data_IF_597245552939
#
_entry.id   IF_597245552939
#
_cell.length_a   1.000
_cell.length_b   1.000
_cell.length_c   1.000
_cell.angle_alpha   90.00
_cell.angle_beta   90.00
_cell.angle_gamma   90.00
#
_symmetry.space_group_name_H-M   'P 1'
#
loop_
_entity.id
_entity.type
_entity.pdbx_description
1 polymer ?
#
# COMPACT_ATOMS: atom_id res chain seq x y z
N UNK A 1 -17.18 15.70 -13.55
CA UNK A 1 -16.94 15.10 -12.16
C UNK A 1 -17.08 15.32 -10.97
N UNK A 2 -17.53 14.39 -10.34
CA UNK A 2 -18.29 14.61 -9.23
C UNK A 2 -16.93 14.14 -7.75
N UNK A 3 -15.88 14.39 -8.19
CA UNK A 3 -14.79 14.54 -7.08
C UNK A 3 -14.19 15.36 -7.25
N UNK A 4 -13.03 15.71 -5.78
CA UNK A 4 -12.18 16.53 -5.72
C UNK A 4 -10.49 15.71 -5.98
N UNK A 5 -9.72 16.64 -6.73
CA UNK A 5 -8.24 16.72 -6.58
C UNK A 5 -7.65 18.47 -6.44
N UNK A 6 -6.34 17.66 -5.49
CA UNK A 6 -5.66 18.78 -5.04
C UNK A 6 -4.22 18.64 -5.38
N UNK A 7 -2.83 19.44 -5.30
CA UNK A 7 -1.63 18.51 -5.14
C UNK A 7 -1.24 19.42 -3.79
N UNK A 8 -0.87 18.33 -3.41
CA UNK A 8 -0.28 18.53 -2.17
C UNK A 8 1.43 18.17 -1.86
N UNK A 9 1.74 18.87 -1.11
CA UNK A 9 3.33 18.65 -0.44
C UNK A 9 3.46 17.19 0.21
N UNK A 10 5.08 16.82 -0.54
CA UNK A 10 5.23 15.44 0.09
C UNK A 10 6.55 16.29 0.96
N UNK A 11 7.02 15.41 2.00
CA UNK A 11 8.10 15.27 2.86
C UNK A 11 9.23 15.88 2.43
N UNK A 12 10.21 16.22 3.04
CA UNK A 12 11.59 16.42 2.53
C UNK A 12 12.55 15.95 3.32
N UNK A 13 13.40 14.63 2.64
CA UNK A 13 13.54 14.68 1.14
C UNK A 13 12.13 13.58 1.32
N UNK A 14 12.17 13.83 -0.12
CA UNK A 14 10.84 13.13 -0.93
C UNK A 14 10.80 11.53 -0.41
N UNK A 15 10.66 10.41 -0.28
CA UNK A 15 10.93 9.30 -0.32
C UNK A 15 9.86 8.07 -0.18
N UNK A 16 9.78 7.09 -0.59
CA UNK A 16 8.76 6.17 0.21
C UNK A 16 7.57 6.02 0.84
N UNK A 17 9.50 5.65 1.98
CA UNK A 17 8.62 5.00 3.59
C UNK A 17 8.06 6.55 4.40
N UNK A 18 9.00 7.59 3.97
CA UNK A 18 8.18 8.65 5.24
C UNK A 18 6.97 9.06 4.42
N UNK A 19 6.78 8.88 2.91
CA UNK A 19 5.65 9.65 2.25
C UNK A 19 4.37 8.61 2.76
N UNK A 20 4.73 7.15 2.99
CA UNK A 20 3.70 6.27 3.31
C UNK A 20 3.37 6.34 4.68
N UNK A 21 3.97 6.55 5.16
CA UNK A 21 4.24 6.87 6.52
C UNK A 21 3.11 7.55 7.22
N UNK A 22 3.53 9.05 6.44
CA UNK A 22 2.81 10.11 7.00
C UNK A 22 1.22 10.15 6.15
N UNK A 23 1.22 9.37 5.19
CA UNK A 23 -0.07 8.92 4.65
C UNK A 23 -0.85 8.17 5.89
N UNK A 24 -0.14 7.03 6.36
CA UNK A 24 -0.55 6.28 6.80
C UNK A 24 -1.22 6.46 8.14
N UNK A 25 -0.13 7.60 8.77
CA UNK A 25 -0.38 8.00 10.37
C UNK A 25 -0.87 9.13 10.61
N UNK A 26 -0.98 9.80 9.47
CA UNK A 26 -1.73 11.58 9.33
C UNK A 26 -0.63 12.33 10.20
N UNK A 27 0.48 11.73 10.38
CA UNK A 27 1.35 12.81 11.25
C UNK A 27 2.69 13.38 9.77
N UNK A 28 3.51 14.06 10.78
CA UNK A 28 4.67 14.64 10.14
C UNK A 28 5.99 13.23 10.69
N UNK A 29 7.38 13.45 9.93
CA UNK A 29 8.33 12.38 9.99
C UNK A 29 8.91 12.67 11.15
N UNK A 30 8.45 13.93 11.68
CA UNK A 30 9.14 14.19 13.13
C UNK A 30 8.26 13.66 14.62
N UNK A 31 6.99 13.03 13.97
CA UNK A 31 6.04 12.14 14.97
C UNK A 31 6.43 10.83 14.45
N UNK A 32 6.05 10.38 13.35
CA UNK A 32 6.39 9.23 13.17
C UNK A 32 7.43 8.23 13.11
N UNK A 33 8.25 9.59 12.67
CA UNK A 33 10.05 8.73 13.36
C UNK A 33 10.58 8.10 11.93
N UNK A 34 9.72 7.68 10.64
CA UNK A 34 10.46 7.61 9.49
C UNK A 34 10.60 8.83 8.65
N UNK A 35 11.96 8.75 8.58
CA UNK A 35 12.86 10.51 8.06
C UNK A 35 13.11 10.32 6.24
N UNK A 36 13.61 8.52 6.15
CA UNK A 36 13.77 8.33 4.92
C UNK A 36 13.74 6.99 4.41
N UNK A 37 14.67 6.37 3.49
CA UNK A 37 14.53 4.44 3.11
C UNK A 37 15.48 4.45 4.04
N UNK A 38 16.56 4.94 4.19
CA UNK A 38 18.03 4.88 5.11
C UNK A 38 18.10 6.04 6.16
N UNK A 39 19.19 5.61 7.43
CA UNK A 39 19.20 6.51 8.07
C UNK A 39 20.91 6.13 8.02
N UNK A 40 21.93 6.63 8.93
CA UNK A 40 23.22 6.25 9.13
C UNK A 40 22.99 6.34 10.65
N UNK A 41 23.52 5.40 10.99
CA UNK A 41 23.23 4.89 12.22
C UNK A 41 24.96 5.55 13.75
N UNK A 42 24.32 6.80 14.01
CA UNK A 42 25.27 7.27 14.68
C UNK A 42 26.50 6.56 15.39
N UNK A 43 25.65 5.42 16.16
CA UNK A 43 27.11 4.17 16.72
C UNK A 43 27.81 3.18 16.37
N UNK A 44 26.99 2.98 14.98
CA UNK A 44 27.72 1.65 14.05
C UNK A 44 28.51 2.58 13.00
N UNK A 45 28.04 3.80 12.67
CA UNK A 45 28.10 4.86 11.12
C UNK A 45 27.82 3.87 10.14
N UNK A 46 26.94 3.11 9.98
CA UNK A 46 26.66 2.13 9.10
C UNK A 46 24.82 2.48 8.53
N UNK A 47 24.90 2.28 7.09
CA UNK A 47 23.50 2.73 6.64
C UNK A 47 22.34 1.62 7.05
N UNK A 48 21.27 2.21 7.83
CA UNK A 48 19.92 1.36 7.96
C UNK A 48 18.86 1.23 7.56
N UNK A 49 18.52 0.31 6.58
CA UNK A 49 16.93 0.62 5.85
C UNK A 49 16.40 0.71 7.30
N UNK A 50 15.57 1.69 6.64
CA UNK A 50 14.52 2.33 7.37
C UNK A 50 12.64 1.59 7.63
N UNK A 51 12.59 -0.02 7.12
CA UNK A 51 11.84 -0.72 6.80
C UNK A 51 10.49 -1.53 8.36
N UNK A 52 11.50 -1.53 9.33
CA UNK A 52 11.79 -2.06 10.53
C UNK A 52 10.54 -1.14 11.26
N UNK A 53 9.59 -1.69 11.36
CA UNK A 53 8.60 -1.55 12.11
C UNK A 53 8.93 -0.73 13.65
N UNK A 54 10.24 -1.22 14.01
CA UNK A 54 10.43 -0.70 15.45
C UNK A 54 10.94 0.47 15.16
N UNK A 55 11.12 1.30 14.37
CA UNK A 55 11.49 2.64 13.84
C UNK A 55 10.46 3.42 13.74
N UNK A 56 9.13 2.77 13.55
CA UNK A 56 7.93 3.85 13.61
C UNK A 56 7.42 4.17 15.29
N UNK A 57 7.07 5.29 15.23
CA UNK A 57 6.99 5.89 16.69
C UNK A 57 5.48 5.96 16.92
N UNK A 58 4.85 6.61 15.57
CA UNK A 58 3.42 6.51 16.15
C UNK A 58 2.18 5.03 15.25
N UNK A 59 1.10 5.06 16.04
CA UNK A 59 0.18 4.05 15.22
C UNK A 59 -0.22 4.40 13.66
N UNK A 60 -0.58 3.30 13.27
CA UNK A 60 -0.98 4.00 11.70
C UNK A 60 -2.54 3.63 11.94
N UNK A 61 -3.44 4.80 11.65
CA UNK A 61 -4.31 4.87 10.97
C UNK A 61 -5.22 3.47 11.06
N UNK A 62 -4.74 2.83 10.36
CA UNK A 62 -5.22 1.17 10.04
C UNK A 62 -5.42 0.50 11.14
N UNK A 63 -4.36 0.78 12.57
CA UNK A 63 -4.28 -0.24 13.67
C UNK A 63 -5.46 0.45 14.55
N UNK A 64 -5.51 1.99 14.72
CA UNK A 64 -6.39 2.94 15.42
C UNK A 64 -7.87 2.77 14.72
N UNK A 65 -8.05 2.35 13.49
CA UNK A 65 -9.72 1.93 12.99
C UNK A 65 -9.67 0.30 13.85
N UNK A 66 -8.89 -0.69 13.15
CA UNK A 66 -9.03 -1.56 14.37
C UNK A 66 -9.60 -2.45 15.23
N UNK A 67 -8.48 -1.15 16.30
CA UNK A 67 -8.83 -1.03 17.48
C UNK A 67 -10.50 -0.46 18.46
N UNK A 68 -10.77 0.05 17.28
CA UNK A 68 -12.18 0.73 17.37
C UNK A 68 -13.21 -0.41 16.89
N UNK A 69 -12.84 -1.19 16.46
CA UNK A 69 -13.70 -2.50 15.68
C UNK A 69 -14.09 -2.31 14.39
N UNK A 70 -13.82 -1.52 13.53
CA UNK A 70 -13.50 -1.44 12.02
C UNK A 70 -13.21 -2.84 11.48
N UNK A 71 -13.64 -3.34 10.16
CA UNK A 71 -13.22 -4.43 8.93
C UNK A 71 -12.23 -3.47 8.32
N UNK A 72 -10.82 -3.80 8.36
CA UNK A 72 -9.49 -2.94 7.83
C UNK A 72 -8.46 -4.15 7.00
N UNK A 73 -8.33 -3.94 5.84
CA UNK A 73 -7.86 -4.61 5.30
C UNK A 73 -6.38 -3.35 4.51
N UNK A 74 -5.26 -3.77 4.82
CA UNK A 74 -3.87 -3.32 3.65
C UNK A 74 -3.49 -4.41 3.05
N UNK A 75 -3.31 -3.93 1.52
CA UNK A 75 -2.70 -5.29 0.64
C UNK A 75 -1.43 -3.82 0.14
N UNK A 76 -0.46 -4.67 -0.18
CA UNK A 76 0.56 -4.01 -0.73
C UNK A 76 1.16 -4.58 -1.87
N UNK A 77 1.61 -4.36 -2.66
CA UNK A 77 2.21 -4.55 -3.92
C UNK A 77 3.87 -5.26 -3.31
N UNK A 78 4.50 -4.94 -2.40
CA UNK A 78 5.92 -5.29 -1.82
C UNK A 78 5.46 -5.04 -0.19
N UNK A 79 6.21 -6.47 0.18
CA UNK A 79 6.31 -6.82 1.41
C UNK A 79 6.84 -5.96 2.28
N UNK A 80 8.03 -5.08 1.94
CA UNK A 80 8.47 -4.20 2.88
C UNK A 80 7.85 -3.43 3.46
N UNK A 81 7.19 -2.39 2.59
CA UNK A 81 5.70 -1.49 3.66
C UNK A 81 4.84 -2.42 3.94
N UNK A 82 4.24 -3.49 3.76
CA UNK A 82 3.42 -4.05 4.55
C UNK A 82 4.06 -4.30 6.09
N UNK A 83 5.02 -4.27 6.29
CA UNK A 83 5.52 -4.54 7.50
C UNK A 83 4.93 -3.48 8.41
N UNK A 84 5.68 -2.26 7.96
CA UNK A 84 5.56 -0.90 8.73
C UNK A 84 3.90 -0.67 8.54
N UNK A 85 2.77 -0.80 7.62
CA UNK A 85 1.46 -0.15 7.48
C UNK A 85 0.65 -1.28 8.07
N UNK A 86 1.29 -2.61 8.53
CA UNK A 86 0.51 -3.40 9.44
C UNK A 86 0.75 -3.42 10.72
N UNK A 87 2.00 -2.70 11.14
CA UNK A 87 2.05 -2.53 12.49
C UNK A 87 1.00 -2.18 13.03
N UNK A 88 1.22 -2.95 14.48
CA UNK A 88 -0.21 -3.34 15.45
C UNK A 88 -1.32 -3.32 14.84
N UNK A 89 -1.53 -3.46 13.40
CA UNK A 89 -2.90 -3.92 13.27
C UNK A 89 -3.50 -5.43 13.57
N UNK A 90 -4.50 -5.14 14.70
CA UNK A 90 -4.74 -6.51 15.19
C UNK A 90 -6.76 -6.92 14.72
N UNK A 91 -6.80 -8.11 14.35
CA UNK A 91 -7.60 -8.73 13.66
C UNK A 91 -8.06 -8.01 12.35
N UNK A 92 -7.21 -6.90 11.57
CA UNK A 92 -7.30 -7.06 10.06
C UNK A 92 -6.65 -8.26 9.52
N UNK A 93 -7.16 -7.42 8.17
CA UNK A 93 -5.96 -8.18 6.94
C UNK A 93 -4.95 -7.62 6.58
N UNK A 94 -3.68 -7.97 6.32
CA UNK A 94 -2.81 -7.31 5.73
C UNK A 94 -1.34 -8.60 5.60
N UNK A 95 -1.67 -8.07 3.71
CA UNK A 95 -0.72 -9.03 3.29
C UNK A 95 -0.09 -8.15 2.09
N UNK A 96 1.29 -8.66 1.37
CA UNK A 96 1.72 -7.95 0.06
C UNK A 96 1.43 -9.26 -1.38
N UNK A 97 0.87 -8.71 -2.17
CA UNK A 97 1.28 -9.57 -3.68
C UNK A 97 2.29 -10.14 -3.68
N UNK A 98 3.55 -9.81 -3.55
CA UNK A 98 5.37 -10.59 -3.80
C UNK A 98 4.41 -11.53 -2.46
N UNK A 99 4.30 -12.07 -1.40
CA UNK A 99 3.99 -13.00 -0.85
C UNK A 99 2.98 -13.68 -1.05
N UNK A 100 2.00 -13.61 -1.38
CA UNK A 100 0.25 -13.61 -1.78
C UNK A 100 0.32 -15.11 -1.35
N UNK A 101 1.04 -15.85 -1.78
CA UNK A 101 0.77 -17.56 -2.07
C UNK A 101 0.89 -18.22 -0.99
N UNK A 102 1.76 -17.57 0.58
CA UNK A 102 2.40 -17.97 1.76
C UNK A 102 1.62 -17.17 2.85
N UNK A 103 0.49 -16.16 2.75
CA UNK A 103 -0.25 -15.86 3.16
C UNK A 103 -1.22 -17.08 4.48
N UNK A 104 -1.02 -16.56 5.84
CA UNK A 104 -1.88 -17.34 6.60
C UNK A 104 -2.68 -16.79 7.13
N UNK A 105 -4.02 -17.20 8.18
CA UNK A 105 -4.92 -17.26 9.02
C UNK A 105 -4.01 -16.06 10.47
N UNK A 106 -2.59 -16.91 10.81
CA UNK A 106 -2.56 -16.54 12.32
C UNK A 106 -1.50 -14.84 11.42
N UNK A 107 -0.89 -14.96 10.73
CA UNK A 107 0.10 -13.79 10.12
C UNK A 107 -0.66 -12.35 9.75
N UNK A 108 -1.43 -12.88 8.51
CA UNK A 108 -1.97 -12.08 7.45
C UNK A 108 -3.59 -11.80 7.46
N UNK A 109 -4.44 -12.22 8.42
CA UNK A 109 -5.56 -12.50 8.62
C UNK A 109 -6.53 -13.08 7.83
N UNK A 110 -5.96 -13.81 6.45
CA UNK A 110 -6.54 -14.41 5.27
C UNK A 110 -5.41 -15.31 5.23
N UNK A 111 -5.71 -16.37 3.95
CA UNK A 111 -5.23 -17.51 3.72
C UNK A 111 -6.04 -17.73 2.38
N UNK A 112 -5.38 -18.35 1.10
CA UNK A 112 -5.45 -18.95 0.09
C UNK A 112 -5.85 -17.59 -0.56
N UNK A 113 -5.11 -16.38 -0.90
CA UNK A 113 -5.20 -15.33 -1.45
C UNK A 113 -4.91 -15.56 -2.96
N UNK A 114 -4.23 -16.58 -3.87
CA UNK A 114 -4.01 -16.37 -4.89
C UNK A 114 -5.29 -17.47 -5.34
N UNK A 115 -6.15 -18.16 -4.47
CA UNK A 115 -7.60 -18.74 -4.96
C UNK A 115 -8.24 -17.82 -4.86
N UNK A 116 -8.44 -16.72 -3.87
CA UNK A 116 -9.47 -15.94 -3.77
C UNK A 116 -9.11 -14.87 -4.84
N UNK A 117 -8.19 -14.44 -5.27
CA UNK A 117 -7.83 -13.31 -6.43
C UNK A 117 -8.46 -13.96 -7.48
N UNK A 118 -7.80 -15.54 -7.85
CA UNK A 118 -8.09 -16.40 -9.08
C UNK A 118 -6.81 -15.95 -10.00
N UNK A 119 -5.37 -15.03 -9.77
CA UNK A 119 -4.49 -14.58 -10.22
C UNK A 119 -3.23 -15.43 -9.89
N UNK A 120 -2.11 -16.27 -10.38
CA UNK A 120 -1.33 -16.74 -10.30
C UNK A 120 -0.55 -15.62 -9.33
N UNK A 121 0.27 -15.71 -8.32
CA UNK A 121 1.26 -14.77 -7.67
C UNK A 121 1.94 -14.29 -8.56
N UNK A 122 2.22 -13.04 -9.01
CA UNK A 122 3.00 -12.07 -9.77
C UNK A 122 4.08 -12.18 -9.37
N UNK A 123 5.30 -12.13 -10.58
CA UNK A 123 6.69 -11.63 -10.44
C UNK A 123 6.63 -10.33 -9.75
N UNK A 124 7.77 -10.02 -9.23
CA UNK A 124 8.03 -8.93 -8.48
C UNK A 124 8.21 -7.57 -9.49
N UNK A 125 8.99 -7.87 -10.45
CA UNK A 125 9.18 -7.02 -11.38
C UNK A 125 8.07 -6.91 -11.93
N UNK A 126 6.76 -6.64 -12.29
CA UNK A 126 5.54 -6.72 -13.17
C UNK A 126 4.84 -5.62 -12.60
N UNK A 127 4.03 -5.22 -13.94
CA UNK A 127 2.81 -4.53 -13.96
C UNK A 127 1.58 -5.57 -13.04
N UNK A 128 1.57 -6.48 -13.01
CA UNK A 128 0.53 -7.66 -12.44
C UNK A 128 0.77 -7.54 -11.08
N UNK A 129 2.24 -6.71 -10.73
CA UNK A 129 2.18 -6.89 -8.82
C UNK A 129 1.03 -5.48 -8.49
N UNK A 130 0.53 -4.75 -9.26
CA UNK A 130 0.31 -3.87 -8.90
C UNK A 130 -1.10 -4.28 -9.20
N UNK A 131 -1.82 -4.72 -10.34
CA UNK A 131 -2.99 -5.07 -10.36
C UNK A 131 -3.44 -6.56 -9.66
N UNK A 132 -2.41 -6.63 -9.37
CA UNK A 132 -3.05 -7.92 -7.82
C UNK A 132 -3.53 -7.89 -6.44
N UNK A 133 -2.71 -6.50 -6.27
CA UNK A 133 -3.16 -5.78 -5.23
C UNK A 133 -4.78 -5.02 -5.52
N UNK A 134 -5.02 -4.63 -6.95
CA UNK A 134 -6.00 -4.07 -7.24
C UNK A 134 -7.20 -4.91 -7.24
N UNK A 135 -7.62 -5.97 -7.70
CA UNK A 135 -8.02 -7.24 -7.69
C UNK A 135 -8.58 -7.96 -6.17
N UNK A 136 -6.95 -8.43 -5.44
CA UNK A 136 -7.31 -8.50 -4.26
C UNK A 136 -8.23 -7.64 -3.55
N UNK A 137 -8.22 -6.22 -3.91
CA UNK A 137 -8.88 -5.01 -2.93
C UNK A 137 -10.58 -5.54 -3.48
N UNK A 138 -11.08 -5.19 -4.41
CA UNK A 138 -12.20 -5.92 -5.71
C UNK A 138 -12.41 -7.46 -4.66
N UNK A 139 -12.32 -8.17 -4.84
CA UNK A 139 -12.86 -9.73 -4.25
C UNK A 139 -12.89 -9.53 -2.49
N UNK A 140 -11.67 -8.63 -2.15
CA UNK A 140 -12.39 -8.47 -0.52
C UNK A 140 -13.64 -7.72 -0.02
N UNK A 141 -13.64 -6.89 -0.83
CA UNK A 141 -14.74 -5.72 -0.54
C UNK A 141 -16.07 -6.12 -1.34
N UNK A 142 -16.17 -7.49 -2.04
CA UNK A 142 -17.07 -8.38 -3.00
C UNK A 142 -17.65 -9.16 -1.47
N UNK A 143 -16.53 -9.78 -0.58
CA UNK A 143 -16.49 -11.04 0.40
C UNK A 143 -17.18 -10.27 1.57
N UNK A 144 -15.92 -9.42 1.82
CA UNK A 144 -15.91 -9.24 3.62
C UNK A 144 -16.08 -7.85 3.85
N UNK A 145 -16.73 -6.78 2.84
CA UNK A 145 -17.17 -5.93 3.20
C UNK A 145 -16.16 -4.63 4.10
N UNK A 146 -15.02 -4.94 4.37
CA UNK A 146 -13.95 -4.13 5.02
C UNK A 146 -14.61 -2.22 5.24
N UNK A 147 -14.67 -2.00 6.11
CA UNK A 147 -15.15 -0.58 6.26
C UNK A 147 -13.86 0.61 5.77
N UNK A 148 -12.81 0.21 6.28
CA UNK A 148 -11.91 0.89 4.99
C UNK A 148 -10.24 -0.34 4.45
N UNK A 149 -10.23 0.17 3.58
CA UNK A 149 -9.13 -0.55 2.85
C UNK A 149 -7.62 0.65 2.01
N UNK A 150 -6.95 -0.02 2.31
CA UNK A 150 -5.78 0.93 1.75
C UNK A 150 -4.99 -0.03 0.68
N UNK A 151 -4.69 0.10 -0.38
CA UNK A 151 -4.08 -0.50 -1.36
C UNK A 151 -2.81 0.65 -2.08
N UNK A 152 -1.63 -0.48 -1.83
CA UNK A 152 -0.21 0.92 -2.22
C UNK A 152 -0.06 -0.79 -3.44
N UNK A 153 0.38 0.24 -4.35
CA UNK A 153 0.85 -0.26 -5.55
C UNK A 153 2.53 -0.15 -5.49
N UNK A 154 2.90 -0.32 -6.74
CA UNK A 154 4.45 -0.30 -7.12
C UNK A 154 4.51 0.37 -8.22
N UNK A 155 5.90 1.71 -8.19
CA UNK A 155 6.06 2.46 -9.30
C UNK A 155 7.08 1.59 -10.61
N UNK A 156 6.65 0.54 -10.76
CA UNK A 156 7.75 -0.59 -11.58
C UNK A 156 7.20 0.03 -12.84
N UNK A 157 6.13 0.83 -13.57
CA UNK A 157 5.86 0.65 -14.39
C UNK A 157 6.20 2.48 -14.81
N UNK A 158 6.43 3.18 -13.74
CA UNK A 158 6.41 4.73 -13.75
C UNK A 158 8.37 4.84 -14.14
N UNK A 159 8.72 3.93 -13.53
CA UNK A 159 10.56 3.51 -13.79
C UNK A 159 10.80 3.35 -15.19
N UNK A 160 9.87 2.51 -15.58
CA UNK A 160 10.85 1.85 -16.79
C UNK A 160 9.90 2.68 -17.96
N UNK A 161 8.49 3.25 -18.15
CA UNK A 161 7.96 3.70 -19.57
C UNK A 161 7.34 5.18 -18.94
N UNK A 162 7.77 6.28 -19.92
CA UNK A 162 7.62 7.11 -20.01
C UNK A 162 6.01 7.57 -19.74
N UNK A 163 5.38 8.43 -19.50
CA UNK A 163 4.28 8.85 -19.55
C UNK A 163 3.27 8.84 -21.16
N UNK A 164 2.36 8.05 -21.60
CA UNK A 164 2.05 8.59 -23.33
C UNK A 164 2.36 6.99 -23.79
N UNK A 165 3.29 6.11 -23.42
CA UNK A 165 3.53 4.90 -24.20
C UNK A 165 2.59 4.24 -23.74
N UNK A 166 2.37 3.52 -24.93
CA UNK A 166 1.53 1.74 -25.16
C UNK A 166 1.38 1.30 -23.19
N UNK A 167 2.98 1.02 -23.73
CA UNK A 167 2.70 -0.04 -21.82
C UNK A 167 2.13 0.85 -20.99
N UNK A 168 2.61 2.14 -20.37
CA UNK A 168 2.23 3.00 -19.68
C UNK A 168 0.65 2.85 -19.58
N UNK A 169 0.05 3.54 -20.79
CA UNK A 169 -1.12 4.09 -20.72
C UNK A 169 -2.38 2.78 -20.70
N UNK A 170 -1.81 1.29 -21.39
CA UNK A 170 -2.48 0.31 -20.60
C UNK A 170 -2.39 -0.11 -19.16
N UNK A 171 -1.23 -0.05 -18.92
CA UNK A 171 -1.36 -0.07 -17.32
C UNK A 171 -2.01 1.04 -16.47
N UNK A 172 -2.46 1.96 -16.98
CA UNK A 172 -3.41 2.91 -15.85
C UNK A 172 -4.73 2.79 -16.66
N UNK A 173 -5.25 2.24 -17.86
CA UNK A 173 -6.27 2.44 -18.13
C UNK A 173 -6.67 0.88 -17.42
N UNK A 174 -6.44 -0.21 -16.96
CA UNK A 174 -6.63 -1.31 -16.12
C UNK A 174 -6.51 -0.80 -14.97
N UNK A 175 -6.13 0.39 -14.54
CA UNK A 175 -6.11 0.79 -13.29
C UNK A 175 -7.51 1.41 -12.89
N UNK A 176 -7.50 1.99 -14.08
CA UNK A 176 -9.29 3.06 -13.94
C UNK A 176 -10.30 1.91 -14.24
N UNK A 177 -10.29 0.99 -14.53
CA UNK A 177 -11.08 -0.02 -15.10
C UNK A 177 -11.56 -0.65 -13.55
N UNK A 178 -10.31 -0.87 -12.68
CA UNK A 178 -10.64 -1.14 -10.89
C UNK A 178 -10.87 -0.34 -10.32
N UNK A 179 -10.45 1.29 -9.92
CA UNK A 179 -11.25 1.64 -9.70
C UNK A 179 -12.74 2.21 -10.02
N UNK A 180 -13.65 2.25 -11.36
CA UNK A 180 -14.50 1.83 -11.31
C UNK A 180 -15.58 1.01 -11.09
N UNK A 181 -14.58 -0.47 -11.06
CA UNK A 181 -15.18 -1.33 -10.32
C UNK A 181 -15.30 -0.93 -8.56
N UNK A 182 -14.33 -0.97 -8.30
CA UNK A 182 -14.46 -0.31 -6.77
C UNK A 182 -15.73 0.56 -6.24
N UNK A 183 -15.70 1.61 -7.41
CA UNK A 183 -17.04 3.16 -6.99
C UNK A 183 -18.01 1.70 -7.28
N UNK A 184 -18.29 1.31 -8.58
CA UNK A 184 -19.44 0.01 -8.49
C UNK A 184 -19.98 -0.78 -7.13
N UNK A 185 -19.02 -1.17 -6.43
CA UNK A 185 -19.27 -2.07 -5.45
C UNK A 185 -20.05 -1.22 -4.06
N UNK A 186 -19.68 0.56 -4.27
CA UNK A 186 -20.07 1.15 -3.45
C UNK A 186 -18.49 1.93 -2.43
N UNK A 187 -17.93 2.08 -2.87
CA UNK A 187 -16.51 1.85 -2.21
C UNK A 187 -16.44 3.72 -2.47
N UNK A 188 -16.15 4.45 -1.46
CA UNK A 188 -15.48 5.84 -1.34
C UNK A 188 -13.94 5.95 -2.32
N UNK A 189 -13.59 6.12 -3.24
CA UNK A 189 -12.13 5.91 -3.68
C UNK A 189 -11.26 7.28 -3.62
N UNK A 190 -10.38 7.44 -2.70
CA UNK A 190 -9.38 8.30 -2.91
C UNK A 190 -7.74 7.56 -3.13
N UNK A 191 -7.44 8.48 -4.04
CA UNK A 191 -5.75 8.07 -4.86
C UNK A 191 -5.33 9.10 -4.03
N UNK A 192 -4.02 8.82 -3.93
CA UNK A 192 -2.65 9.45 -3.71
C UNK A 192 -1.53 9.33 -4.22
N UNK A 193 -0.75 9.58 -4.59
CA UNK A 193 0.97 9.95 -5.15
C UNK A 193 1.71 9.87 -4.11
N UNK A 194 2.44 9.28 -3.65
CA UNK A 194 3.29 9.37 -1.96
C UNK A 194 4.40 10.03 -2.61
N UNK A 195 5.06 10.29 -4.09
CA UNK A 195 6.11 11.53 -4.65
C UNK A 195 5.55 11.49 -5.93
N UNK A 196 6.26 11.90 -6.90
CA UNK A 196 6.73 12.49 -8.16
C UNK A 196 7.78 11.36 -8.65
N UNK A 197 7.51 11.02 -9.93
CA UNK A 197 9.13 10.54 -10.71
C UNK A 197 9.81 11.62 -11.58
N UNK A 198 10.78 11.60 -11.70
CA UNK A 198 11.58 12.99 -12.12
C UNK A 198 12.44 11.93 -14.06
#
# INVERSE_FOLDING_TARGET
>A
ADGFAAIADGVVPSFTNPNNMSIASGAPPSVHGISGNFFLDPDTGEEVMMNDPKFLRSETLFALFADAGAGVAVITAKDKLRLQLGHNLRGGICFSSEFAAHCTMAENGIEDVVGLVGMAQPEVYSAELSLFVMEAGIRLLERDRPDIMYLSLTDYIQHKYAPGTPVSNDFYARLDDTFGKLEALGAVVGLVADHGMN
#
